data_IF_221073511078
#
_entry.id   IF_221073511078
#
_cell.length_a   1.000
_cell.length_b   1.000
_cell.length_c   1.000
_cell.angle_alpha   90.00
_cell.angle_beta   90.00
_cell.angle_gamma   90.00
#
_symmetry.space_group_name_H-M   'P 1'
#
loop_
_entity.id
_entity.type
_entity.pdbx_description
1 polymer ?
#
# COMPACT_ATOMS: atom_id res chain seq x y z
N UNK A 1 -12.49 -5.97 4.31
CA UNK A 1 -12.32 -6.16 2.67
C UNK A 1 -12.89 -5.07 2.24
N UNK A 2 -12.44 -3.81 1.80
CA UNK A 2 -12.96 -2.93 1.02
C UNK A 2 -13.60 -3.45 -0.07
N UNK A 3 -14.85 -3.32 -0.35
CA UNK A 3 -15.78 -3.85 -1.65
C UNK A 3 -15.45 -3.89 -2.88
N UNK A 4 -14.69 -2.79 -2.94
CA UNK A 4 -14.89 -2.06 -4.15
C UNK A 4 -13.54 -2.40 -5.24
N UNK A 5 -12.57 -3.13 -4.51
CA UNK A 5 -11.12 -4.09 -4.98
C UNK A 5 -10.32 -4.87 -4.74
N UNK A 6 -11.16 -5.57 -3.54
CA UNK A 6 -10.70 -6.62 -3.02
C UNK A 6 -9.66 -7.04 -2.87
N UNK A 7 -8.85 -5.41 -2.08
CA UNK A 7 -7.88 -5.09 -1.56
C UNK A 7 -7.58 -5.60 0.07
N UNK A 8 -6.65 -6.14 0.29
CA UNK A 8 -6.08 -6.79 1.86
C UNK A 8 -5.37 -5.35 2.55
N UNK A 9 -5.82 -4.18 3.22
CA UNK A 9 -5.54 -3.47 4.01
C UNK A 9 -4.71 -3.86 5.26
N UNK A 10 -3.63 -3.61 5.50
CA UNK A 10 -3.10 -3.99 6.92
C UNK A 10 -2.83 -2.37 7.31
N UNK A 11 -3.25 -1.75 8.82
CA UNK A 11 -2.82 -0.33 9.19
C UNK A 11 -2.11 -0.77 10.47
N UNK A 12 -1.23 -0.70 10.82
CA UNK A 12 -0.09 -0.49 12.30
C UNK A 12 0.20 0.76 12.20
N UNK A 13 0.35 0.85 13.96
CA UNK A 13 0.69 2.58 14.08
C UNK A 13 1.89 3.80 13.47
N UNK A 14 2.40 2.81 12.66
CA UNK A 14 3.72 3.46 11.29
C UNK A 14 3.98 2.92 10.32
N UNK A 15 2.87 2.06 9.84
CA UNK A 15 3.30 1.24 8.81
C UNK A 15 1.60 0.88 7.94
N UNK A 16 1.90 1.12 7.14
CA UNK A 16 0.55 0.66 6.14
C UNK A 16 0.50 -0.21 4.83
N UNK A 17 0.01 -1.31 5.09
CA UNK A 17 0.09 -2.50 3.28
C UNK A 17 -0.91 -2.62 2.90
N UNK A 18 -0.34 -2.47 1.74
CA UNK A 18 -1.90 -3.24 0.84
C UNK A 18 -1.41 -4.33 0.10
N UNK A 19 -2.33 -5.30 -0.27
CA UNK A 19 -2.14 -6.39 -0.69
C UNK A 19 -2.95 -6.40 -1.85
N UNK A 20 -2.84 -6.30 -2.96
CA UNK A 20 -3.55 -6.44 -4.56
C UNK A 20 -4.21 -8.21 -4.45
N UNK A 21 -5.43 -8.17 -4.94
CA UNK A 21 -5.79 -9.81 -5.56
C UNK A 21 -4.63 -9.93 -6.50
N UNK A 22 -4.35 -8.48 -7.29
CA UNK A 22 -3.57 -8.70 -9.24
C UNK A 22 -1.75 -8.99 -8.67
N UNK A 23 -1.49 -9.30 -7.44
CA UNK A 23 -0.13 -9.79 -6.99
C UNK A 23 0.38 -8.18 -6.16
N UNK A 24 0.14 -7.35 -6.45
CA UNK A 24 0.77 -6.25 -5.69
C UNK A 24 0.73 -6.05 -4.76
N UNK A 25 2.24 -5.56 -3.79
CA UNK A 25 2.07 -4.52 -2.57
C UNK A 25 2.15 -3.40 -2.93
N UNK A 26 1.67 -2.64 -1.87
CA UNK A 26 1.54 -1.16 -1.73
C UNK A 26 2.05 -1.01 0.13
N UNK A 27 2.74 -0.08 0.06
CA UNK A 27 3.47 -0.04 1.70
C UNK A 27 3.97 1.03 2.04
N UNK A 28 3.50 1.92 3.17
CA UNK A 28 3.94 3.05 2.97
C UNK A 28 4.74 2.83 4.71
N UNK A 29 6.13 2.95 5.26
CA UNK A 29 6.78 2.92 6.23
C UNK A 29 7.61 4.49 6.51
N UNK A 30 7.05 4.70 7.62
CA UNK A 30 8.12 6.55 7.78
C UNK A 30 7.76 7.41 7.02
N UNK A 31 6.54 7.36 6.00
CA UNK A 31 6.66 8.38 4.87
C UNK A 31 7.49 8.01 3.98
N UNK A 32 7.55 6.32 3.64
CA UNK A 32 8.10 6.49 2.58
C UNK A 32 6.74 5.42 1.72
N UNK A 33 6.32 5.69 0.88
CA UNK A 33 5.57 4.79 -0.61
C UNK A 33 6.49 3.77 -1.05
N UNK A 34 6.17 2.40 -1.06
CA UNK A 34 6.83 1.19 -1.70
C UNK A 34 5.97 0.70 -2.53
N UNK A 35 6.01 0.14 -3.28
CA UNK A 35 5.27 -0.25 -4.26
C UNK A 35 5.82 -1.79 -5.10
N UNK A 36 5.64 -2.89 -4.86
CA UNK A 36 5.95 -3.75 -5.32
C UNK A 36 5.41 -4.87 -6.18
N UNK A 37 5.81 -5.36 -7.07
CA UNK A 37 4.82 -6.39 -8.16
C UNK A 37 4.77 -7.84 -7.70
N UNK A 38 3.86 -8.60 -8.12
CA UNK A 38 3.81 -9.91 -8.15
C UNK A 38 4.57 -11.04 -7.54
N UNK A 39 5.91 -10.37 -8.01
CA UNK A 39 7.36 -11.14 -8.11
C UNK A 39 8.03 -10.60 -7.15
N UNK A 40 7.44 -9.34 -6.03
CA UNK A 40 8.20 -9.04 -5.02
C UNK A 40 9.05 -8.29 -5.29
N UNK A 41 9.29 -7.21 -6.41
CA UNK A 41 10.05 -6.57 -7.00
C UNK A 41 9.79 -4.97 -6.53
N UNK A 42 10.82 -4.65 -6.31
CA UNK A 42 10.18 -2.57 -5.75
C UNK A 42 10.32 -2.34 -7.51
N UNK A 43 8.89 -1.72 -7.55
CA UNK A 43 8.75 -0.80 -8.75
C UNK A 43 8.51 0.62 -8.75
N UNK A 44 8.33 0.99 -7.42
CA UNK A 44 7.90 2.04 -7.10
C UNK A 44 8.35 2.33 -5.84
N UNK A 45 9.52 3.43 -5.35
CA UNK A 45 9.96 3.90 -3.97
C UNK A 45 9.92 5.71 -4.09
N UNK A 46 8.79 6.45 -3.46
CA UNK A 46 8.73 7.49 -3.38
C UNK A 46 8.40 8.35 -1.84
N UNK A 47 8.87 9.34 -1.67
CA UNK A 47 8.21 9.94 -0.40
C UNK A 47 6.86 9.62 -0.23
N UNK A 48 5.91 8.89 0.46
CA UNK A 48 4.87 9.03 0.72
C UNK A 48 4.16 10.38 0.70
N UNK A 49 2.99 10.85 0.15
CA UNK A 49 2.53 11.83 0.48
C UNK A 49 1.19 12.04 1.33
N UNK A 50 1.18 12.94 1.62
CA UNK A 50 -0.99 12.80 2.58
C UNK A 50 -1.57 12.39 1.99
N UNK A 51 -2.06 12.37 0.38
CA UNK A 51 -2.40 11.55 -0.48
C UNK A 51 -2.99 10.60 -0.55
N UNK A 52 -1.26 10.36 -0.65
CA UNK A 52 -1.55 8.63 -0.27
C UNK A 52 -1.95 7.77 1.30
N UNK A 53 -1.27 8.26 2.03
CA UNK A 53 -2.07 7.72 3.66
C UNK A 53 -3.43 7.59 2.99
N UNK A 54 -3.60 8.88 3.37
CA UNK A 54 -5.72 9.53 2.96
C UNK A 54 -6.09 8.33 2.21
N UNK A 55 -5.61 7.89 1.20
CA UNK A 55 -6.20 6.89 0.10
C UNK A 55 -5.66 5.61 0.54
N UNK A 56 -4.64 5.24 1.19
CA UNK A 56 -4.79 3.57 1.97
C UNK A 56 -5.48 3.39 2.66
N UNK A 57 -5.73 4.71 3.35
CA UNK A 57 -6.60 4.22 5.06
C UNK A 57 -7.73 4.11 4.48
N UNK A 58 -8.75 4.32 3.10
CA UNK A 58 -9.69 4.85 2.30
C UNK A 58 -10.27 3.62 2.19
N UNK A 59 -8.93 2.39 2.02
CA UNK A 59 -9.18 1.00 0.78
C UNK A 59 -9.38 -0.15 1.58
#
# INVERSE_FOLDING_TARGET
MNATTGDRVEIDDNKIVVQHPNGFGEEIEKGRFKMTDALGRTIVERPATAADISRLKGL
#
